data_IF_267198110548
#
_entry.id   IF_267198110548
#
_cell.length_a   1.000
_cell.length_b   1.000
_cell.length_c   1.000
_cell.angle_alpha   90.00
_cell.angle_beta   90.00
_cell.angle_gamma   90.00
#
_symmetry.space_group_name_H-M   'P 1'
#
loop_
_entity.id
_entity.type
_entity.pdbx_description
1 polymer ?
#
# COMPACT_ATOMS: atom_id res chain seq x y z
N UNK A 1 -4.86 -24.35 24.96
CA UNK A 1 -6.57 -24.67 24.82
C UNK A 1 -6.67 -24.81 23.64
N UNK A 2 -7.59 -25.31 22.39
CA UNK A 2 -7.58 -24.61 20.78
C UNK A 2 -8.72 -23.35 20.89
N UNK A 3 -7.98 -22.53 19.98
CA UNK A 3 -8.87 -21.28 19.87
C UNK A 3 -9.95 -22.06 19.26
N UNK A 4 -11.14 -21.95 19.44
CA UNK A 4 -12.30 -22.63 19.02
C UNK A 4 -13.01 -20.75 18.94
N UNK A 5 -12.69 -21.35 17.04
CA UNK A 5 -13.73 -20.38 16.15
C UNK A 5 -15.34 -20.47 16.62
N UNK A 6 -15.45 -19.20 17.23
CA UNK A 6 -16.83 -19.89 17.33
C UNK A 6 -17.78 -19.56 16.39
N UNK A 7 -18.77 -19.94 15.91
CA UNK A 7 -19.82 -19.81 14.64
C UNK A 7 -20.19 -18.35 14.86
N UNK A 8 -20.40 -17.53 13.62
CA UNK A 8 -20.75 -16.42 13.15
C UNK A 8 -21.71 -15.73 12.31
N UNK A 9 -22.67 -15.28 12.74
CA UNK A 9 -23.99 -14.95 11.54
C UNK A 9 -23.97 -13.03 11.75
N UNK A 10 -24.48 -12.94 10.12
CA UNK A 10 -24.88 -11.00 10.19
C UNK A 10 -25.28 -11.06 8.69
N UNK A 11 -26.48 -10.19 9.01
CA UNK A 11 -26.87 -9.29 7.77
C UNK A 11 -26.67 -7.89 7.89
N UNK A 12 -26.60 -7.35 6.57
CA UNK A 12 -26.54 -5.94 6.38
C UNK A 12 -27.23 -5.63 5.50
N UNK A 13 -27.84 -4.26 5.82
CA UNK A 13 -29.18 -4.70 4.94
C UNK A 13 -28.57 -2.83 4.60
N UNK A 14 -28.53 -2.29 3.33
CA UNK A 14 -27.91 -0.76 3.32
C UNK A 14 -29.45 -0.12 1.63
N UNK A 15 -29.52 0.75 2.04
CA UNK A 15 -29.81 2.17 0.67
C UNK A 15 -29.24 3.43 0.67
N UNK A 16 -28.97 3.09 -0.47
CA UNK A 16 -27.87 4.43 -1.55
C UNK A 16 -29.11 5.01 -2.18
N UNK A 17 -28.68 6.31 -2.39
CA UNK A 17 -29.23 7.29 -3.13
C UNK A 17 -28.17 8.15 -3.92
N UNK A 18 -28.00 7.96 -5.10
CA UNK A 18 -27.19 8.85 -5.83
C UNK A 18 -28.13 9.92 -6.61
N UNK A 19 -28.25 11.61 -6.25
CA UNK A 19 -28.55 12.33 -6.61
C UNK A 19 -27.88 13.40 -7.86
N UNK A 20 -28.07 13.39 -9.01
CA UNK A 20 -27.04 14.45 -10.04
C UNK A 20 -27.87 15.04 -10.64
N UNK A 21 -28.03 16.66 -10.30
CA UNK A 21 -28.33 18.04 -10.48
C UNK A 21 -27.80 19.30 -11.77
N UNK A 22 -28.14 19.53 -12.18
CA UNK A 22 -27.97 20.10 -13.56
C UNK A 22 -26.88 21.03 -12.72
N UNK A 23 -25.86 21.48 -13.61
CA UNK A 23 -24.47 22.24 -13.42
C UNK A 23 -23.15 21.44 -12.72
N UNK A 24 -23.87 19.82 -12.63
CA UNK A 24 -22.56 18.90 -12.12
C UNK A 24 -22.93 18.98 -10.75
N UNK A 25 -23.78 19.51 -9.99
CA UNK A 25 -24.08 19.23 -8.33
C UNK A 25 -24.41 17.51 -8.47
N UNK A 26 -23.94 17.11 -7.16
CA UNK A 26 -24.27 15.82 -6.71
C UNK A 26 -24.84 15.59 -5.31
N UNK A 27 -25.63 15.16 -4.93
CA UNK A 27 -25.72 14.57 -3.50
C UNK A 27 -25.47 13.15 -3.75
N UNK A 28 -25.19 12.74 -2.47
CA UNK A 28 -25.11 11.10 -2.17
C UNK A 28 -25.54 10.77 -0.86
N UNK A 29 -26.27 9.56 -0.81
CA UNK A 29 -26.78 9.39 0.80
C UNK A 29 -26.26 7.79 0.74
N UNK A 30 -26.07 6.73 1.95
CA UNK A 30 -25.94 5.97 2.11
C UNK A 30 -26.50 5.18 3.80
N UNK A 31 -27.20 4.41 3.96
CA UNK A 31 -27.74 4.69 5.14
C UNK A 31 -27.34 2.60 5.20
N UNK A 32 -26.79 2.48 6.20
CA UNK A 32 -26.59 0.99 6.37
C UNK A 32 -27.10 0.30 7.76
N UNK A 33 -28.12 -0.64 8.02
CA UNK A 33 -28.32 -1.23 9.40
C UNK A 33 -27.42 -2.63 9.22
N UNK A 34 -26.52 -3.06 10.21
CA UNK A 34 -25.91 -4.17 11.06
C UNK A 34 -26.55 -4.47 11.81
N UNK A 35 -26.91 -6.09 11.59
CA UNK A 35 -27.46 -7.07 12.76
C UNK A 35 -25.93 -8.19 12.95
N UNK A 36 -25.42 -8.33 13.87
CA UNK A 36 -24.40 -8.98 13.74
C UNK A 36 -24.26 -9.93 15.29
N UNK A 37 -24.43 -11.13 15.21
CA UNK A 37 -24.11 -12.28 16.29
C UNK A 37 -22.66 -12.91 16.47
N UNK A 38 -21.78 -12.23 17.59
CA UNK A 38 -20.57 -12.79 17.18
C UNK A 38 -20.46 -14.50 18.17
N UNK A 39 -21.40 -14.88 18.41
CA UNK A 39 -21.54 -16.41 18.90
C UNK A 39 -22.42 -17.21 18.75
N UNK A 40 -23.12 -17.63 17.90
CA UNK A 40 -24.14 -18.64 17.98
C UNK A 40 -24.63 -19.74 18.90
N UNK A 41 -23.34 -19.85 19.68
CA UNK A 41 -23.65 -20.70 20.66
C UNK A 41 -24.37 -19.81 22.17
N UNK A 42 -24.42 -18.47 22.08
CA UNK A 42 -25.11 -18.25 23.42
C UNK A 42 -26.78 -18.46 23.57
N UNK A 43 -27.45 -18.04 24.36
CA UNK A 43 -28.91 -18.24 24.57
C UNK A 43 -29.42 -17.41 24.01
N UNK A 44 -30.38 -17.31 22.88
CA UNK A 44 -31.72 -17.05 22.30
C UNK A 44 -31.90 -15.79 23.39
N UNK A 45 -32.07 -13.97 22.52
CA UNK A 45 -32.41 -13.57 23.47
C UNK A 45 -33.78 -12.59 23.10
N UNK A 46 -34.81 -13.05 24.61
CA UNK A 46 -35.80 -12.70 24.70
C UNK A 46 -36.30 -11.32 24.34
N UNK A 47 -35.32 -10.28 24.80
CA UNK A 47 -35.31 -8.97 24.67
C UNK A 47 -34.69 -8.54 22.98
N UNK A 48 -34.61 -9.16 22.01
CA UNK A 48 -34.15 -8.54 20.61
C UNK A 48 -34.95 -9.32 19.91
N UNK A 49 -35.59 -7.78 19.06
CA UNK A 49 -36.58 -8.47 17.89
C UNK A 49 -35.81 -9.07 16.74
N UNK A 50 -36.16 -10.96 16.63
CA UNK A 50 -35.53 -11.27 15.69
C UNK A 50 -35.96 -10.89 14.67
N UNK A 51 -34.71 -10.65 13.32
CA UNK A 51 -34.89 -10.50 12.25
C UNK A 51 -35.15 -11.68 11.60
N UNK A 52 -36.46 -12.32 12.02
CA UNK A 52 -36.95 -13.72 11.29
C UNK A 52 -37.29 -13.58 9.89
N UNK A 53 -37.47 -14.11 9.06
CA UNK A 53 -37.04 -15.24 9.21
C UNK A 53 -35.13 -15.45 8.90
N UNK A 54 -34.33 -13.93 8.57
CA UNK A 54 -33.24 -13.94 8.46
C UNK A 54 -32.07 -14.34 9.53
N UNK A 55 -32.15 -13.76 10.63
CA UNK A 55 -31.57 -14.23 11.49
C UNK A 55 -31.98 -14.57 13.07
N UNK A 56 -31.57 -14.93 13.95
CA UNK A 56 -32.35 -15.33 15.24
C UNK A 56 -31.67 -14.39 16.50
N UNK A 57 -32.04 -13.98 17.16
CA UNK A 57 -31.45 -12.98 18.08
C UNK A 57 -30.82 -13.93 19.32
N UNK A 58 -29.41 -13.96 19.73
CA UNK A 58 -28.73 -14.59 20.77
C UNK A 58 -28.24 -13.54 21.58
N UNK A 59 -28.00 -13.84 22.93
CA UNK A 59 -27.53 -12.51 23.65
C UNK A 59 -25.95 -11.93 23.46
N UNK A 60 -25.42 -12.19 22.10
CA UNK A 60 -24.28 -11.90 21.56
C UNK A 60 -24.91 -10.83 20.45
N UNK A 61 -25.81 -11.15 20.14
CA UNK A 61 -26.26 -10.24 18.36
C UNK A 61 -26.38 -8.45 19.19
N UNK A 62 -25.90 -7.82 18.56
CA UNK A 62 -25.36 -6.57 18.22
C UNK A 62 -26.36 -5.83 17.11
N UNK A 63 -27.13 -5.06 17.23
CA UNK A 63 -27.49 -3.59 15.85
C UNK A 63 -26.70 -2.92 16.06
N UNK A 64 -26.53 -2.05 14.87
CA UNK A 64 -26.01 -0.77 14.79
C UNK A 64 -25.96 -0.18 13.64
N UNK A 65 -25.69 0.78 12.91
CA UNK A 65 -25.92 1.37 12.04
C UNK A 65 -24.44 2.62 11.40
N UNK A 66 -24.55 2.38 10.13
CA UNK A 66 -23.96 3.20 9.04
C UNK A 66 -24.22 4.26 8.27
N UNK A 67 -23.87 5.46 8.61
CA UNK A 67 -24.58 6.24 7.26
C UNK A 67 -22.85 6.93 6.87
N UNK A 68 -23.15 7.58 5.83
CA UNK A 68 -22.77 8.18 5.08
C UNK A 68 -23.73 9.39 3.77
N UNK A 69 -22.93 10.41 3.86
CA UNK A 69 -23.76 11.96 2.99
C UNK A 69 -22.41 12.71 2.60
N UNK A 70 -21.88 13.14 0.75
CA UNK A 70 -21.68 13.64 0.51
C UNK A 70 -22.49 14.83 -0.61
N UNK A 71 -21.93 15.70 -0.42
CA UNK A 71 -22.23 16.71 -1.27
C UNK A 71 -20.98 17.44 -1.95
N UNK A 72 -20.77 17.88 -3.50
CA UNK A 72 -20.40 18.67 -4.05
C UNK A 72 -20.76 18.53 -5.65
N UNK A 73 -19.49 19.40 -6.00
CA UNK A 73 -19.91 19.85 -7.81
C UNK A 73 -18.65 19.07 -8.40
N UNK A 74 -19.08 18.52 -9.25
CA UNK A 74 -18.37 17.73 -10.69
C UNK A 74 -18.12 18.81 -11.91
N UNK A 75 -16.82 18.96 -12.07
CA UNK A 75 -16.35 19.93 -13.09
C UNK A 75 -15.86 19.49 -13.90
N UNK A 76 -15.12 19.92 -14.78
CA UNK A 76 -14.70 19.32 -16.14
C UNK A 76 -13.22 19.25 -15.37
N UNK A 77 -12.79 20.48 -15.07
CA UNK A 77 -11.72 20.67 -14.64
C UNK A 77 -11.42 20.67 -12.66
N UNK A 78 -12.39 20.83 -12.52
CA UNK A 78 -12.44 20.75 -10.28
C UNK A 78 -13.80 20.02 -10.24
N UNK A 79 -13.43 19.18 -9.26
CA UNK A 79 -14.29 18.16 -8.57
C UNK A 79 -13.72 18.47 -7.25
N UNK A 80 -15.13 19.11 -6.67
CA UNK A 80 -15.05 19.70 -5.31
C UNK A 80 -16.16 19.12 -4.55
N UNK A 81 -16.41 18.30 -3.07
CA UNK A 81 -17.36 17.37 -2.39
C UNK A 81 -16.96 17.19 -0.76
N UNK A 82 -17.70 17.44 -0.21
CA UNK A 82 -17.64 17.25 0.96
C UNK A 82 -18.61 16.46 1.59
N UNK A 83 -17.52 15.27 2.72
CA UNK A 83 -18.37 13.85 2.79
C UNK A 83 -18.12 13.55 4.14
N UNK A 84 -19.23 13.29 5.04
CA UNK A 84 -19.82 12.66 6.29
C UNK A 84 -19.79 11.39 6.66
N UNK A 85 -18.72 10.85 7.39
CA UNK A 85 -19.42 8.91 6.97
C UNK A 85 -19.67 8.94 8.51
N UNK A 86 -20.10 8.07 9.44
CA UNK A 86 -20.65 7.27 10.66
C UNK A 86 -20.31 5.91 10.33
N UNK A 87 -19.79 5.60 11.65
CA UNK A 87 -20.19 4.15 11.84
C UNK A 87 -20.48 3.88 13.23
N UNK A 88 -21.35 3.49 13.23
CA UNK A 88 -21.63 2.86 14.80
C UNK A 88 -20.74 1.82 15.62
N UNK A 89 -20.73 2.05 16.84
CA UNK A 89 -19.89 1.01 17.83
C UNK A 89 -20.07 -0.06 17.68
N UNK A 90 -21.53 -0.66 17.29
CA UNK A 90 -21.64 -1.89 17.12
C UNK A 90 -21.86 -2.45 16.05
N UNK A 91 -21.82 -1.59 14.33
CA UNK A 91 -21.69 -1.32 13.17
C UNK A 91 -20.72 -2.95 13.06
N UNK A 92 -20.74 -4.00 12.85
CA UNK A 92 -19.69 -5.17 12.38
C UNK A 92 -20.43 -5.94 10.98
N UNK A 93 -19.86 -6.25 10.13
CA UNK A 93 -19.96 -7.22 8.75
C UNK A 93 -18.65 -8.42 8.88
N UNK A 94 -19.34 -9.71 8.53
CA UNK A 94 -18.71 -10.76 8.32
C UNK A 94 -17.45 -10.33 7.04
N UNK A 95 -17.71 -10.08 5.70
CA UNK A 95 -17.53 -9.31 5.01
C UNK A 95 -16.14 -8.44 5.34
N UNK A 96 -15.88 -8.00 6.12
CA UNK A 96 -14.91 -6.63 6.61
C UNK A 96 -14.90 -6.81 8.13
N UNK A 97 -13.90 -7.90 8.40
CA UNK A 97 -13.97 -8.14 10.05
C UNK A 97 -12.98 -7.31 10.93
N UNK A 98 -12.34 -6.54 9.74
CA UNK A 98 -11.39 -5.44 10.70
C UNK A 98 -11.98 -3.68 10.27
N UNK A 99 -13.35 -3.88 10.17
CA UNK A 99 -14.06 -2.77 10.04
C UNK A 99 -14.00 -1.68 11.43
N UNK A 100 -12.71 -0.94 11.65
CA UNK A 100 -13.13 -0.17 12.72
C UNK A 100 -14.29 0.61 13.09
N UNK A 101 -14.88 0.03 13.75
CA UNK A 101 -16.39 0.95 14.65
C UNK A 101 -16.19 2.30 14.81
N UNK A 102 -17.66 2.62 15.67
CA UNK A 102 -17.69 3.63 16.49
C UNK A 102 -16.75 4.99 15.87
N UNK A 103 -16.83 5.72 14.45
CA UNK A 103 -15.74 6.57 14.52
C UNK A 103 -16.67 7.67 13.22
N UNK A 104 -16.53 8.55 13.35
CA UNK A 104 -16.78 9.80 12.67
C UNK A 104 -15.86 10.66 11.91
N UNK A 105 -15.99 10.33 10.58
CA UNK A 105 -15.01 11.14 9.41
C UNK A 105 -15.91 12.50 8.90
N UNK A 106 -14.93 13.21 9.11
CA UNK A 106 -15.25 14.75 7.92
C UNK A 106 -14.07 15.29 6.99
N UNK A 107 -14.53 15.12 5.74
CA UNK A 107 -13.52 14.64 4.20
C UNK A 107 -13.88 15.81 3.54
N UNK A 108 -12.92 16.75 3.00
CA UNK A 108 -12.93 17.18 2.03
C UNK A 108 -12.11 16.52 0.46
N UNK A 109 -13.12 16.04 -0.38
CA UNK A 109 -12.36 15.55 -1.70
C UNK A 109 -12.20 16.55 -2.13
N UNK A 110 -11.41 16.50 -3.57
CA UNK A 110 -11.05 17.48 -4.67
C UNK A 110 -10.60 16.59 -5.57
N UNK A 111 -10.63 16.95 -6.88
CA UNK A 111 -9.77 16.58 -7.92
C UNK A 111 -9.34 17.65 -8.94
N UNK A 112 -8.56 17.96 -9.33
CA UNK A 112 -8.00 18.87 -9.87
C UNK A 112 -7.29 18.59 -11.18
N UNK A 113 -7.92 18.94 -12.15
CA UNK A 113 -7.34 18.77 -13.70
C UNK A 113 -6.41 20.05 -14.35
N UNK A 114 -5.59 20.39 -14.73
CA UNK A 114 -5.09 21.59 -14.87
C UNK A 114 -3.83 21.84 -16.08
N UNK A 115 -3.58 22.71 -16.52
CA UNK A 115 -2.87 22.92 -17.76
C UNK A 115 -3.04 21.57 -18.79
N UNK A 116 -3.83 21.48 -19.26
CA UNK A 116 -4.76 20.54 -20.37
C UNK A 116 -4.29 19.29 -20.29
N UNK A 117 -4.61 18.88 -19.26
CA UNK A 117 -3.92 17.43 -18.15
C UNK A 117 -2.98 17.04 -18.07
N UNK A 118 -1.91 18.33 -17.79
CA UNK A 118 -0.14 18.34 -17.86
C UNK A 118 -0.19 17.90 -16.35
N UNK A 119 -1.63 18.01 -15.12
CA UNK A 119 -1.77 18.05 -13.72
C UNK A 119 -2.84 17.61 -13.20
N UNK A 120 -2.30 16.34 -12.94
CA UNK A 120 -3.58 16.15 -12.16
C UNK A 120 -3.18 16.12 -10.54
N UNK A 121 -4.47 16.47 -9.64
CA UNK A 121 -4.21 16.27 -7.74
C UNK A 121 -5.32 15.88 -7.71
N UNK A 122 -5.35 15.03 -6.75
CA UNK A 122 -7.05 14.09 -5.91
C UNK A 122 -6.16 13.82 -4.45
N UNK A 123 -7.39 15.05 -4.26
CA UNK A 123 -6.82 14.61 -2.61
C UNK A 123 -7.90 14.80 -1.69
N UNK A 124 -7.92 13.35 -0.81
CA UNK A 124 -9.14 13.57 0.12
C UNK A 124 -8.63 13.98 1.93
N UNK A 125 -9.20 15.05 2.37
CA UNK A 125 -8.56 15.28 3.30
C UNK A 125 -9.63 15.51 4.78
N UNK A 126 -9.28 15.34 5.50
CA UNK A 126 -10.08 15.68 6.45
C UNK A 126 -9.93 15.45 7.95
N UNK A 127 -10.82 15.05 9.32
CA UNK A 127 -10.71 14.57 10.61
C UNK A 127 -11.66 13.53 11.03
N UNK A 128 -10.66 12.77 11.69
CA UNK A 128 -11.31 11.20 11.95
C UNK A 128 -11.59 11.26 13.54
N UNK A 129 -12.88 11.20 13.76
CA UNK A 129 -13.30 11.09 15.52
C UNK A 129 -13.47 9.80 15.62
N UNK A 130 -12.46 9.16 16.69
CA UNK A 130 -12.67 8.12 16.94
C UNK A 130 -13.81 8.03 18.23
N UNK A 131 -14.02 6.84 18.94
CA UNK A 131 -15.07 6.58 20.59
C UNK A 131 -16.18 7.76 20.37
N UNK A 132 -17.02 7.58 19.37
CA UNK A 132 -17.62 9.09 19.17
C UNK A 132 -19.02 8.76 20.43
N UNK A 133 -19.27 7.75 20.85
CA UNK A 133 -19.87 7.01 21.94
C UNK A 133 -19.34 7.42 23.41
N UNK A 134 -17.93 7.04 23.60
CA UNK A 134 -17.49 7.07 24.76
C UNK A 134 -16.63 8.50 24.53
N UNK A 135 -17.26 9.86 24.80
CA UNK A 135 -16.23 10.93 25.55
C UNK A 135 -15.30 10.82 26.31
N UNK A 136 -15.03 10.15 27.27
CA UNK A 136 -14.16 10.44 27.68
C UNK A 136 -12.37 9.62 27.37
N UNK A 137 -13.25 8.84 26.18
CA UNK A 137 -12.07 8.14 25.22
C UNK A 137 -12.09 8.53 24.10
N UNK A 138 -12.52 9.52 23.45
CA UNK A 138 -12.88 10.38 22.47
C UNK A 138 -11.40 10.67 21.56
N UNK A 139 -11.10 10.53 20.61
CA UNK A 139 -9.87 11.25 19.64
C UNK A 139 -10.07 11.74 18.37
N UNK A 140 -9.47 12.83 18.43
CA UNK A 140 -9.41 13.80 16.99
C UNK A 140 -7.92 13.39 16.31
N UNK A 141 -7.76 12.61 14.93
CA UNK A 141 -6.78 12.52 14.27
C UNK A 141 -7.11 12.97 12.85
N UNK A 142 -6.18 13.88 11.81
CA UNK A 142 -6.30 14.11 10.76
C UNK A 142 -5.87 12.92 10.43
N UNK A 143 -6.63 12.97 9.40
CA UNK A 143 -7.05 11.83 8.10
C UNK A 143 -6.95 12.41 6.72
N UNK A 144 -5.86 11.93 5.53
CA UNK A 144 -5.65 12.33 4.84
C UNK A 144 -4.97 11.36 3.58
N UNK A 145 -5.22 11.57 2.22
CA UNK A 145 -4.06 11.19 1.16
C UNK A 145 -4.40 12.13 0.33
N UNK A 146 -3.23 12.75 -0.56
CA UNK A 146 -3.09 13.14 -1.76
C UNK A 146 -1.81 12.67 -2.94
N UNK A 147 -2.27 12.59 -4.12
CA UNK A 147 -1.89 12.14 -5.01
C UNK A 147 -1.64 13.04 -6.14
N UNK A 148 -0.68 13.69 -6.17
CA UNK A 148 0.07 14.97 -7.11
C UNK A 148 0.63 14.46 -8.35
N UNK A 149 0.28 14.56 -9.55
CA UNK A 149 1.00 14.65 -10.51
C UNK A 149 1.41 15.65 -11.59
N UNK A 150 2.58 16.10 -11.71
CA UNK A 150 2.51 17.04 -12.55
C UNK A 150 3.21 16.77 -13.81
N UNK A 151 3.34 17.13 -15.22
CA UNK A 151 4.09 17.26 -16.42
C UNK A 151 4.65 18.99 -16.57
N UNK A 152 5.60 19.03 -15.67
CA UNK A 152 6.02 19.95 -16.41
C UNK A 152 6.30 20.82 -17.29
N UNK A 153 7.27 19.82 -18.58
CA UNK A 153 7.86 19.45 -19.84
C UNK A 153 7.37 18.41 -20.15
N UNK A 154 7.80 18.11 -21.65
CA UNK A 154 8.04 16.60 -22.25
C UNK A 154 9.14 15.65 -21.61
N UNK A 155 10.16 16.51 -20.79
CA UNK A 155 11.38 16.14 -20.05
C UNK A 155 11.18 15.74 -18.47
N UNK A 156 10.31 16.35 -18.12
CA UNK A 156 9.90 16.44 -16.77
C UNK A 156 8.66 16.51 -16.48
N UNK A 157 8.70 14.97 -15.34
CA UNK A 157 7.51 15.21 -14.68
C UNK A 157 7.80 14.49 -13.21
N UNK A 158 6.78 14.91 -12.23
CA UNK A 158 6.51 14.71 -11.00
C UNK A 158 5.56 14.17 -10.30
N UNK A 159 5.63 13.13 -9.32
CA UNK A 159 4.69 12.50 -8.61
C UNK A 159 4.66 12.71 -6.92
N UNK A 160 4.00 13.16 -6.74
CA UNK A 160 3.67 13.34 -4.81
C UNK A 160 2.35 12.82 -4.54
N UNK A 161 3.14 11.69 -3.55
CA UNK A 161 1.90 10.72 -2.78
C UNK A 161 2.11 10.95 -0.90
N UNK A 162 1.04 11.32 -0.78
CA UNK A 162 0.74 11.86 1.00
C UNK A 162 -0.77 10.80 1.15
N UNK A 163 -0.16 9.87 2.15
CA UNK A 163 -1.33 8.98 2.76
C UNK A 163 -0.76 9.20 4.50
N UNK A 164 -2.39 9.51 5.20
CA UNK A 164 -1.86 9.70 6.56
C UNK A 164 -3.00 8.61 6.99
N UNK A 165 -3.24 7.26 7.77
CA UNK A 165 -3.48 6.20 8.29
C UNK A 165 -3.51 6.37 9.66
N UNK A 166 -4.89 6.24 10.49
CA UNK A 166 -4.50 6.33 11.73
C UNK A 166 -5.72 5.02 12.38
N UNK A 167 -5.13 4.50 12.93
CA UNK A 167 -5.89 3.26 13.73
C UNK A 167 -6.03 3.52 15.73
N UNK A 168 -7.57 3.12 16.03
CA UNK A 168 -6.96 3.10 17.23
C UNK A 168 -8.17 2.35 18.04
N UNK A 169 -7.69 1.87 17.90
CA UNK A 169 -8.32 0.43 19.19
C UNK A 169 -8.19 0.99 20.76
N UNK A 170 -9.90 1.65 20.98
CA UNK A 170 -10.04 1.76 22.66
C UNK A 170 -11.89 0.81 22.76
N UNK A 171 -11.77 -0.09 22.29
CA UNK A 171 -13.14 -0.87 23.53
C UNK A 171 -13.05 -0.04 24.50
N UNK A 172 -14.05 0.70 25.46
CA UNK A 172 -14.49 0.87 26.72
C UNK A 172 -14.41 -0.20 27.35
N UNK A 173 -14.04 -1.39 27.42
CA UNK A 173 -13.85 -2.55 28.06
C UNK A 173 -12.28 -3.18 27.78
N UNK A 174 -11.89 -2.74 27.12
CA UNK A 174 -10.27 -2.84 27.14
C UNK A 174 -9.60 -1.56 26.93
N UNK A 175 -8.46 -1.91 28.47
CA UNK A 175 -7.43 -0.95 29.52
C UNK A 175 -6.59 -0.63 28.18
N UNK A 176 -6.37 -1.77 27.28
CA UNK A 176 -4.96 -1.34 26.54
C UNK A 176 -5.57 -0.49 24.90
N UNK A 177 -5.96 0.52 25.38
CA UNK A 177 -6.10 1.40 24.28
C UNK A 177 -4.56 1.79 23.65
N UNK A 178 -4.79 1.40 22.17
CA UNK A 178 -3.67 1.22 21.34
C UNK A 178 -3.75 2.37 20.03
N UNK A 179 -3.19 3.19 20.41
CA UNK A 179 -3.16 4.64 18.77
C UNK A 179 -2.18 4.72 17.79
N UNK A 180 -2.20 4.37 16.78
CA UNK A 180 -1.44 4.09 15.64
C UNK A 180 -1.71 5.05 14.40
N UNK A 181 -0.13 5.53 14.03
CA UNK A 181 -0.81 6.68 13.31
C UNK A 181 0.53 6.58 11.99
N UNK A 182 -0.17 6.71 10.84
CA UNK A 182 0.91 6.29 10.16
C UNK A 182 0.84 7.77 9.15
N UNK A 183 2.49 8.25 8.50
CA UNK A 183 2.37 8.91 7.96
C UNK A 183 3.32 8.94 6.64
N UNK A 184 2.64 8.74 5.46
CA UNK A 184 3.91 8.26 4.51
C UNK A 184 3.99 9.37 3.28
N UNK A 185 5.07 9.68 3.04
CA UNK A 185 5.32 10.91 1.69
C UNK A 185 6.27 10.10 1.09
N UNK A 186 5.52 10.35 -0.26
CA UNK A 186 6.49 9.87 -1.65
C UNK A 186 7.03 11.18 -2.46
N UNK A 187 7.88 11.24 -2.89
CA UNK A 187 8.60 12.43 -4.03
C UNK A 187 8.83 11.55 -4.75
N UNK A 188 8.56 11.49 -6.08
CA UNK A 188 8.79 10.88 -7.42
C UNK A 188 9.11 11.61 -8.64
N UNK A 189 10.52 12.21 -8.70
CA UNK A 189 10.81 13.23 -10.22
C UNK A 189 11.13 12.41 -11.35
N UNK A 190 10.79 12.51 -11.98
CA UNK A 190 11.23 11.56 -13.27
C UNK A 190 11.57 12.39 -14.22
N UNK A 191 12.94 12.59 -15.15
CA UNK A 191 13.60 13.31 -16.57
C UNK A 191 13.87 12.45 -17.33
N UNK A 192 13.19 12.30 -18.80
CA UNK A 192 13.51 12.09 -20.17
C UNK A 192 14.11 12.63 -20.82
N UNK A 193 15.28 12.53 -21.39
CA UNK A 193 15.89 12.94 -22.06
C UNK A 193 15.84 11.96 -23.67
N UNK A 194 15.68 12.68 -24.92
CA UNK A 194 15.37 12.22 -25.81
C UNK A 194 16.61 12.40 -26.79
N UNK A 195 17.59 11.85 -26.90
CA UNK A 195 18.97 12.18 -27.79
C UNK A 195 18.22 11.37 -29.87
N UNK A 196 19.25 11.60 -30.26
CA UNK A 196 19.36 10.85 -31.51
C UNK A 196 19.49 9.07 -31.90
N UNK A 197 20.10 9.06 -30.90
CA UNK A 197 20.79 7.46 -30.83
C UNK A 197 20.24 6.63 -28.98
N UNK A 198 20.32 7.59 -28.49
CA UNK A 198 19.86 7.36 -26.76
C UNK A 198 19.18 8.09 -26.64
N UNK A 199 17.95 7.44 -25.47
CA UNK A 199 17.23 8.22 -24.59
C UNK A 199 17.76 7.81 -23.06
N UNK A 200 17.83 8.92 -22.49
CA UNK A 200 17.95 8.49 -21.01
C UNK A 200 16.71 8.61 -20.20
N UNK A 201 16.89 7.90 -19.46
CA UNK A 201 15.91 8.25 -17.98
C UNK A 201 16.21 8.46 -17.09
N UNK A 202 16.39 9.33 -16.00
CA UNK A 202 16.81 9.41 -14.37
C UNK A 202 15.15 9.41 -14.21
N UNK A 203 15.13 8.80 -12.77
CA UNK A 203 14.22 8.26 -11.94
C UNK A 203 14.76 8.47 -10.69
N UNK A 204 14.24 9.35 -9.35
CA UNK A 204 14.30 9.46 -8.81
C UNK A 204 13.38 8.67 -7.54
N UNK A 205 13.12 8.03 -6.40
CA UNK A 205 11.97 8.11 -5.54
C UNK A 205 12.36 8.09 -4.11
N UNK A 206 12.18 8.72 -3.38
CA UNK A 206 12.36 9.19 -2.15
C UNK A 206 10.88 9.01 -0.95
N UNK A 207 10.88 8.32 -0.48
CA UNK A 207 9.78 7.63 0.17
C UNK A 207 9.99 7.58 2.11
N UNK A 208 9.41 8.22 2.79
CA UNK A 208 9.33 8.94 4.27
C UNK A 208 8.13 8.21 5.07
N UNK A 209 8.22 7.87 5.58
CA UNK A 209 7.26 6.87 6.67
C UNK A 209 8.02 6.61 7.90
N UNK A 210 6.76 7.70 8.76
CA UNK A 210 6.75 7.77 10.10
C UNK A 210 5.50 6.91 10.86
N UNK A 211 5.71 6.19 11.52
CA UNK A 211 5.01 4.76 12.19
C UNK A 211 4.66 5.42 13.83
N UNK A 212 3.71 5.89 14.47
CA UNK A 212 3.75 6.62 15.69
C UNK A 212 2.90 5.78 16.62
N UNK A 213 3.33 4.55 17.67
CA UNK A 213 2.37 3.93 18.75
C UNK A 213 2.43 4.16 19.74
N UNK A 214 1.24 4.27 20.41
CA UNK A 214 0.98 5.32 21.70
C UNK A 214 0.00 4.62 22.62
N UNK A 215 0.37 3.57 23.39
CA UNK A 215 -0.19 2.74 24.60
C UNK A 215 -0.99 4.08 25.08
N UNK A 216 -1.59 4.06 25.18
CA UNK A 216 -3.32 4.71 25.60
C UNK A 216 -2.76 4.54 27.71
N UNK A 217 -2.39 3.95 27.86
CA UNK A 217 -2.37 3.55 29.49
C UNK A 217 -1.52 4.00 30.21
N UNK A 218 -0.15 3.22 29.26
CA UNK A 218 0.89 3.63 30.25
C UNK A 218 1.82 5.23 29.65
N UNK A 219 0.71 5.47 28.85
CA UNK A 219 1.07 7.01 27.92
C UNK A 219 2.64 6.81 26.82
N UNK A 220 2.95 5.85 26.78
CA UNK A 220 4.39 4.87 26.14
C UNK A 220 4.08 5.45 24.65
N UNK A 221 4.91 6.08 24.04
CA UNK A 221 5.53 6.41 22.31
C UNK A 221 6.15 5.39 22.13
N UNK A 222 5.97 4.64 21.17
CA UNK A 222 6.99 4.37 19.86
C UNK A 222 7.01 4.76 18.87
N UNK A 223 8.10 4.96 18.54
CA UNK A 223 8.13 5.69 16.56
C UNK A 223 9.13 5.28 16.14
N UNK A 224 8.87 4.69 14.84
CA UNK A 224 9.28 4.16 13.68
C UNK A 224 9.11 5.17 12.60
N UNK A 225 10.91 5.33 12.18
CA UNK A 225 10.71 6.40 11.08
C UNK A 225 12.30 5.60 10.18
N UNK A 226 11.51 5.29 9.29
CA UNK A 226 11.77 5.05 7.76
C UNK A 226 12.12 5.73 6.20
N UNK A 227 13.29 5.47 6.26
CA UNK A 227 13.38 6.53 4.99
C UNK A 227 13.93 5.94 3.88
N UNK A 228 13.71 5.65 2.52
CA UNK A 228 13.94 4.85 1.23
C UNK A 228 14.35 5.94 0.32
N UNK A 229 15.30 5.94 -0.22
CA UNK A 229 15.92 6.57 -1.31
C UNK A 229 16.35 6.17 -2.26
N UNK A 230 15.68 6.07 -3.45
CA UNK A 230 15.88 5.28 -4.37
C UNK A 230 16.29 5.91 -6.15
N UNK A 231 17.37 6.13 -6.60
CA UNK A 231 17.87 6.74 -7.95
C UNK A 231 18.25 5.60 -8.74
N UNK A 232 17.79 5.75 -10.35
CA UNK A 232 17.95 4.80 -10.91
C UNK A 232 18.21 5.98 -12.73
N UNK A 233 18.99 5.24 -13.24
CA UNK A 233 19.82 5.92 -14.81
C UNK A 233 19.39 4.70 -15.32
N UNK A 234 18.63 4.86 -16.65
CA UNK A 234 18.34 3.74 -17.61
C UNK A 234 18.73 5.04 -19.06
N UNK A 235 19.69 4.24 -19.49
CA UNK A 235 20.18 5.02 -21.13
C UNK A 235 19.53 3.43 -21.94
N UNK A 236 18.88 4.04 -22.78
CA UNK A 236 17.94 3.03 -23.92
C UNK A 236 19.12 3.64 -24.94
N UNK A 237 19.85 2.30 -25.97
CA UNK A 237 20.65 2.40 -27.14
C UNK A 237 19.99 2.28 -28.03
N UNK A 238 19.17 2.77 -28.57
CA UNK A 238 18.05 2.67 -29.77
C UNK A 238 18.40 1.64 -30.91
N UNK A 239 19.46 1.93 -31.51
CA UNK A 239 19.89 1.08 -32.83
C UNK A 239 20.66 -0.61 -31.92
N UNK A 240 20.64 -0.43 -30.73
CA UNK A 240 21.46 -1.97 -30.54
C UNK A 240 20.81 -2.88 -29.36
N UNK A 241 19.58 -1.99 -29.22
CA UNK A 241 18.31 -2.68 -28.63
C UNK A 241 19.29 -3.08 -27.49
N UNK A 242 19.98 -2.21 -26.54
CA UNK A 242 20.71 -2.34 -25.28
C UNK A 242 20.28 -1.58 -24.41
N UNK A 243 19.75 -1.82 -23.44
CA UNK A 243 19.27 -0.85 -21.86
C UNK A 243 19.99 -1.04 -20.77
N UNK A 244 21.85 -0.74 -20.32
CA UNK A 244 21.77 -0.31 -19.20
C UNK A 244 21.28 -0.09 -18.38
N UNK A 245 20.89 -0.21 -16.75
CA UNK A 245 20.13 0.36 -15.57
C UNK A 245 21.08 -0.18 -15.06
N UNK A 246 21.12 1.38 -14.22
CA UNK A 246 22.10 2.05 -12.84
C UNK A 246 21.52 2.14 -11.49
N UNK A 247 21.11 1.39 -10.62
CA UNK A 247 20.58 2.19 -9.48
C UNK A 247 21.37 2.43 -7.93
N UNK A 248 21.02 3.30 -7.17
CA UNK A 248 21.30 3.34 -6.14
C UNK A 248 19.93 2.90 -5.12
N UNK A 249 20.07 2.46 -4.25
CA UNK A 249 18.92 2.45 -2.98
C UNK A 249 19.69 2.68 -1.51
N UNK A 250 19.01 3.60 -0.83
CA UNK A 250 19.28 4.20 0.50
C UNK A 250 18.17 3.52 1.20
N UNK A 251 18.79 2.52 2.65
CA UNK A 251 17.55 2.77 3.19
C UNK A 251 17.58 2.79 4.68
N UNK A 252 16.94 3.70 5.56
CA UNK A 252 17.46 3.80 7.06
C UNK A 252 16.16 3.49 7.56
N UNK A 253 16.15 2.89 8.74
CA UNK A 253 15.07 2.19 9.58
C UNK A 253 15.48 2.94 11.04
N UNK A 254 14.58 3.31 11.77
CA UNK A 254 15.17 3.63 12.91
C UNK A 254 13.72 3.37 13.78
N UNK A 255 13.75 1.92 14.84
CA UNK A 255 12.94 1.99 15.75
C UNK A 255 13.11 1.70 16.91
N UNK A 256 12.75 1.68 17.95
CA UNK A 256 13.21 2.00 19.21
C UNK A 256 14.32 0.72 19.42
N UNK A 257 15.47 1.16 20.09
CA UNK A 257 16.21 0.04 20.48
C UNK A 257 17.10 -0.24 18.95
N UNK A 258 16.76 0.23 17.67
CA UNK A 258 17.58 -0.95 16.75
C UNK A 258 17.90 0.43 15.61
N UNK A 259 18.73 0.60 14.68
CA UNK A 259 18.79 1.08 13.72
C UNK A 259 19.40 0.66 12.72
N UNK A 260 18.76 0.75 11.40
CA UNK A 260 18.87 -0.12 10.01
C UNK A 260 19.00 0.70 8.97
N UNK A 261 20.28 0.37 8.37
CA UNK A 261 20.87 1.17 7.46
C UNK A 261 21.14 0.34 6.43
N UNK A 262 20.22 0.31 5.00
CA UNK A 262 20.92 -0.24 4.13
C UNK A 262 21.41 0.38 2.95
N UNK A 263 22.32 -0.02 2.19
CA UNK A 263 23.44 1.01 1.09
C UNK A 263 23.20 -0.25 -0.24
N UNK A 264 22.61 0.09 -1.21
CA UNK A 264 22.44 -1.22 -1.99
C UNK A 264 22.90 -0.46 -3.71
N UNK A 265 23.64 -0.97 -4.63
CA UNK A 265 24.26 -0.42 -5.82
C UNK A 265 23.71 -1.55 -6.83
N UNK A 266 23.11 -1.42 -7.89
CA UNK A 266 22.97 -2.17 -8.95
C UNK A 266 23.22 -1.82 -9.78
N UNK A 267 23.99 -2.55 -10.85
CA UNK A 267 24.40 -2.78 -12.20
C UNK A 267 23.71 -3.48 -13.07
N UNK A 268 22.98 -3.40 -14.28
CA UNK A 268 22.29 -4.29 -15.09
C UNK A 268 22.32 -3.91 -16.48
N UNK A 269 22.15 -4.86 -17.15
CA UNK A 269 22.30 -5.04 -18.96
C UNK A 269 21.07 -5.33 -19.27
N UNK A 270 20.07 -5.10 -20.11
CA UNK A 270 18.94 -5.61 -20.63
C UNK A 270 19.66 -5.68 -21.96
N UNK A 271 19.34 -6.55 -23.02
CA UNK A 271 19.78 -7.07 -24.41
C UNK A 271 18.79 -7.84 -25.14
N UNK A 272 18.37 -7.54 -26.21
CA UNK A 272 18.38 -8.16 -27.37
C UNK A 272 18.65 -8.88 -28.62
N UNK A 273 18.91 -9.81 -28.74
CA UNK A 273 19.74 -10.92 -29.49
C UNK A 273 19.36 -11.89 -30.59
N UNK A 274 19.54 -12.53 -31.66
CA UNK A 274 19.20 -13.34 -32.54
C UNK A 274 18.27 -13.08 -33.02
N UNK A 275 17.66 -12.12 -33.98
CA UNK A 275 17.02 -11.36 -34.43
C UNK A 275 15.53 -11.34 -33.45
N UNK A 276 15.82 -10.51 -32.13
CA UNK A 276 13.97 -10.63 -30.93
C UNK A 276 13.98 -11.90 -30.61
N UNK A 277 15.02 -12.83 -31.38
CA UNK A 277 14.46 -14.28 -30.28
C UNK A 277 14.86 -14.51 -28.83
N UNK A 278 16.11 -13.95 -29.08
CA UNK A 278 16.70 -14.03 -27.06
C UNK A 278 16.43 -12.58 -26.46
N UNK A 279 16.22 -12.57 -25.09
CA UNK A 279 16.20 -11.68 -24.06
C UNK A 279 17.36 -12.20 -23.21
N UNK A 280 18.45 -11.38 -22.97
CA UNK A 280 19.24 -11.20 -21.79
C UNK A 280 19.32 -10.71 -20.76
N UNK A 281 19.60 -10.98 -19.37
CA UNK A 281 19.40 -9.80 -18.73
C UNK A 281 20.33 -9.93 -17.63
N UNK A 282 21.43 -9.39 -17.69
CA UNK A 282 22.53 -9.49 -16.88
C UNK A 282 22.37 -8.78 -15.35
N UNK A 283 22.92 -9.18 -14.03
CA UNK A 283 22.33 -8.34 -12.86
C UNK A 283 23.47 -8.33 -12.15
N UNK A 284 24.55 -6.94 -11.14
CA UNK A 284 25.34 -7.79 -10.27
C UNK A 284 24.97 -6.14 -9.36
N UNK A 285 24.27 -6.60 -8.20
CA UNK A 285 23.73 -6.10 -7.28
C UNK A 285 24.65 -6.26 -5.70
N UNK A 286 25.43 -5.25 -5.32
CA UNK A 286 25.99 -4.96 -3.85
C UNK A 286 25.23 -4.26 -2.64
N UNK A 287 25.31 -5.03 -1.37
CA UNK A 287 24.50 -4.36 -0.92
C UNK A 287 25.43 -4.35 0.71
N UNK A 288 25.33 -3.13 1.36
CA UNK A 288 25.68 -2.94 3.04
C UNK A 288 24.74 -2.98 3.73
N UNK A 289 24.76 -3.61 4.81
CA UNK A 289 24.03 -3.56 5.82
C UNK A 289 24.61 -3.19 7.01
N UNK A 290 23.86 -2.37 7.72
CA UNK A 290 24.36 -1.99 8.72
C UNK A 290 23.43 -1.50 10.23
N UNK A 291 23.37 -2.36 11.07
CA UNK A 291 22.69 -2.61 12.69
C UNK A 291 23.62 -2.11 13.47
N UNK A 292 22.72 -0.81 14.07
CA UNK A 292 23.37 0.26 15.20
C UNK A 292 24.39 0.31 15.24
N UNK A 293 25.50 0.42 15.54
CA UNK A 293 26.83 0.40 15.79
C UNK A 293 27.88 -0.77 15.24
N UNK A 294 27.22 -1.91 15.20
CA UNK A 294 27.95 -2.91 14.60
C UNK A 294 28.53 -2.57 13.41
N UNK A 295 29.26 -3.80 12.77
CA UNK A 295 29.98 -3.62 11.70
C UNK A 295 29.28 -4.41 10.61
N UNK A 296 29.33 -3.77 9.20
CA UNK A 296 29.24 -3.95 8.39
C UNK A 296 28.70 -5.42 7.52
N UNK A 297 27.33 -5.88 7.33
CA UNK A 297 27.27 -6.98 6.46
C UNK A 297 27.03 -7.00 5.15
N UNK A 298 27.92 -7.54 4.01
CA UNK A 298 27.82 -7.16 3.18
C UNK A 298 27.03 -8.53 2.33
N UNK A 299 26.91 -8.45 1.08
CA UNK A 299 26.11 -8.78 0.49
C UNK A 299 26.84 -8.53 -1.60
N UNK A 300 27.09 -9.62 -2.05
CA UNK A 300 26.75 -9.57 -3.22
C UNK A 300 25.88 -10.16 -3.90
N UNK A 301 25.13 -9.82 -4.91
CA UNK A 301 24.02 -11.00 -5.98
C UNK A 301 24.75 -10.72 -7.44
N UNK A 302 24.86 -11.88 -7.84
CA UNK A 302 24.87 -11.60 -9.40
C UNK A 302 23.73 -12.90 -9.95
N UNK A 303 22.98 -11.96 -11.10
CA UNK A 303 22.13 -12.83 -11.29
C UNK A 303 22.05 -12.72 -13.37
N UNK A 304 21.42 -13.82 -13.78
CA UNK A 304 21.53 -13.97 -15.31
C UNK A 304 20.28 -14.36 -15.79
N UNK A 305 19.56 -13.72 -16.82
CA UNK A 305 18.26 -14.38 -17.13
C UNK A 305 18.21 -14.70 -18.48
N UNK A 306 17.78 -15.34 -19.32
CA UNK A 306 17.93 -15.62 -20.27
C UNK A 306 16.97 -16.23 -20.94
N UNK A 307 15.98 -15.53 -21.95
CA UNK A 307 14.46 -15.87 -22.47
C UNK A 307 14.91 -16.13 -24.09
N UNK A 308 14.68 -17.63 -24.68
CA UNK A 308 14.98 -17.61 -25.60
C UNK A 308 13.61 -18.39 -26.28
N UNK A 309 13.02 -17.74 -27.50
CA UNK A 309 11.87 -17.81 -28.42
C UNK A 309 12.48 -19.03 -29.40
N UNK A 310 11.92 -20.31 -28.84
CA UNK A 310 12.09 -21.50 -29.76
C UNK A 310 11.24 -21.73 -30.88
N UNK A 311 10.04 -20.91 -31.15
CA UNK A 311 8.99 -21.16 -32.01
C UNK A 311 8.05 -19.71 -31.05
N UNK A 312 6.83 -19.76 -31.79
CA UNK A 312 5.85 -18.14 -31.83
C UNK A 312 5.18 -18.40 -30.62
N UNK A 313 5.51 -19.96 -30.13
CA UNK A 313 4.33 -20.37 -28.97
C UNK A 313 4.89 -20.85 -27.92
N UNK A 314 6.58 -21.44 -27.93
CA UNK A 314 7.27 -21.59 -26.52
C UNK A 314 8.80 -20.80 -26.13
N UNK A 315 8.79 -20.79 -25.34
CA UNK A 315 9.91 -19.90 -24.99
C UNK A 315 10.61 -20.90 -23.84
N UNK A 316 11.81 -20.65 -23.99
CA UNK A 316 12.54 -21.33 -22.64
C UNK A 316 12.94 -20.32 -22.02
N UNK A 317 13.16 -20.41 -20.82
CA UNK A 317 13.60 -19.31 -19.66
C UNK A 317 14.50 -19.82 -19.21
N UNK A 318 15.42 -19.62 -18.62
CA UNK A 318 16.85 -20.15 -17.46
C UNK A 318 17.35 -18.75 -16.68
N UNK A 319 17.02 -18.83 -15.25
CA UNK A 319 17.34 -18.39 -14.44
C UNK A 319 18.50 -18.52 -13.59
N UNK A 320 19.71 -17.78 -13.78
CA UNK A 320 20.83 -18.01 -12.52
C UNK A 320 21.14 -16.83 -12.02
N UNK A 321 21.50 -17.36 -10.46
CA UNK A 321 21.88 -16.67 -9.21
C UNK A 321 23.13 -17.02 -8.78
N UNK A 322 23.47 -16.24 -8.29
CA UNK A 322 24.55 -16.11 -7.07
C UNK A 322 24.67 -15.53 -6.15
N UNK A 323 24.89 -15.94 -4.72
CA UNK A 323 24.87 -14.48 -3.68
C UNK A 323 25.99 -14.97 -3.12
N UNK A 324 26.65 -13.97 -2.85
CA UNK A 324 28.09 -14.20 -1.62
C UNK A 324 27.73 -13.46 -0.61
N UNK A 325 27.46 -14.00 0.96
CA UNK A 325 27.19 -13.13 2.00
C UNK A 325 27.99 -13.36 2.84
N UNK A 326 28.45 -11.47 3.51
CA UNK A 326 29.51 -11.87 4.61
C UNK A 326 28.96 -10.97 5.65
N UNK A 327 29.20 -11.90 6.94
CA UNK A 327 28.76 -11.10 8.07
C UNK A 327 29.92 -10.29 8.69
N UNK A 328 29.58 -9.04 9.12
CA UNK A 328 30.08 -8.21 10.42
C UNK A 328 30.39 -9.27 11.35
N UNK A 329 31.43 -9.19 12.16
CA UNK A 329 31.69 -10.18 13.05
C UNK A 329 31.36 -9.35 14.25
N UNK A 330 31.09 -8.39 14.98
CA UNK A 330 30.05 -8.18 15.56
C UNK A 330 29.23 -8.80 16.07
N UNK A 331 28.16 -8.74 14.84
CA UNK A 331 26.67 -9.21 15.14
C UNK A 331 26.36 -10.52 15.34
N UNK A 332 27.46 -11.48 14.91
CA UNK A 332 27.56 -12.73 14.66
C UNK A 332 28.83 -13.48 14.63
N UNK A 333 29.14 -13.57 16.17
CA UNK A 333 30.67 -13.96 16.41
C UNK A 333 31.20 -15.09 15.87
N UNK A 334 31.86 -15.69 14.85
CA UNK A 334 32.18 -16.87 14.17
C UNK A 334 31.09 -16.86 12.70
N UNK A 335 30.45 -16.11 12.53
CA UNK A 335 29.07 -16.38 11.75
C UNK A 335 30.03 -16.30 10.43
N UNK A 336 29.46 -17.95 9.99
CA UNK A 336 29.97 -18.19 8.23
C UNK A 336 29.63 -17.40 7.11
N UNK A 337 30.76 -17.11 6.42
CA UNK A 337 30.26 -16.39 5.31
C UNK A 337 30.02 -17.70 4.27
N UNK A 338 28.39 -17.15 3.48
CA UNK A 338 28.21 -18.23 2.50
C UNK A 338 28.03 -17.71 0.85
N UNK A 339 28.31 -18.99 0.35
CA UNK A 339 28.39 -18.71 -0.96
C UNK A 339 26.74 -19.57 -1.17
N UNK A 340 25.56 -18.93 -2.08
CA UNK A 340 24.52 -19.67 -2.56
C UNK A 340 24.27 -19.75 -4.08
N UNK A 341 24.34 -20.83 -5.24
CA UNK A 341 23.87 -20.39 -5.95
C UNK A 341 22.56 -21.43 -6.29
N UNK A 342 21.97 -20.57 -7.52
CA UNK A 342 20.71 -21.29 -7.79
C UNK A 342 20.31 -21.53 -9.23
N UNK A 343 19.82 -22.13 -9.84
CA UNK A 343 19.75 -22.52 -11.28
C UNK A 343 18.13 -23.07 -11.47
N UNK A 344 17.13 -22.34 -12.11
CA UNK A 344 15.98 -22.62 -12.59
C UNK A 344 16.00 -22.20 -13.80
N UNK A 345 15.37 -23.37 -14.66
CA UNK A 345 15.24 -23.59 -16.28
C UNK A 345 13.75 -24.32 -16.21
N UNK A 346 13.06 -23.26 -17.35
CA UNK A 346 12.12 -23.86 -17.65
C UNK A 346 11.58 -23.66 -18.98
N UNK A 347 10.33 -24.10 -19.42
CA UNK A 347 9.52 -24.12 -20.90
C UNK A 347 8.13 -23.50 -20.48
N UNK A 348 7.70 -22.28 -21.46
CA UNK A 348 6.82 -21.78 -21.30
C UNK A 348 6.04 -21.77 -22.43
N UNK A 349 4.81 -22.36 -22.50
CA UNK A 349 4.17 -22.31 -23.76
C UNK A 349 3.27 -21.44 -23.72
N UNK A 350 2.64 -21.17 -25.24
CA UNK A 350 1.40 -19.92 -24.94
C UNK A 350 -0.02 -20.44 -26.04
N UNK A 351 -0.58 -20.95 -25.15
CA UNK A 351 -2.01 -21.20 -25.73
C UNK A 351 -2.48 -20.12 -26.17
N UNK A 352 -3.05 -19.79 -27.39
CA UNK A 352 -4.06 -19.26 -28.26
C UNK A 352 -5.38 -19.91 -28.34
N UNK A 353 -6.07 -19.32 -27.09
CA UNK A 353 -7.37 -19.59 -26.96
C UNK A 353 -8.10 -18.90 -28.75
N UNK A 354 -8.42 -19.64 -29.55
CA UNK A 354 -9.08 -18.93 -31.02
C UNK A 354 -10.49 -17.94 -30.34
N UNK A 355 -10.24 -16.73 -30.97
CA UNK A 355 -10.98 -16.19 -31.04
C UNK A 355 -12.46 -16.90 -31.81
N UNK A 356 -13.77 -17.17 -30.99
CA UNK A 356 -14.95 -17.58 -31.40
C UNK A 356 -15.42 -16.65 -32.01
N UNK A 357 -15.41 -16.11 -33.53
CA UNK A 357 -15.88 -15.70 -34.59
C UNK A 357 -17.38 -15.12 -34.19
#
# INVERSE_FOLDING_TARGET
PPLTIRPQEGIVISLVSDLYLEQGFYFKAEGAQSTFTKDLATPLSPNVKSLKPFIEAHTSTITDFAAQAAVGKKGKNLDLGVMVKYLGAGFQTIGYPFLQSDRLDYLLNTRINAWKNKMNIVASLGQRVNNVKNTALRAKQFIGNLNWFTQFSDKFSLNINYNNFGFQTASGLNPFGIKNVSNDLGINPTFTFTGKKIIHLISMSYNYSKYDERDVMTGLTTSNNTHTGLLTYVPTYLEKEISPDFSILYFYNNVPGAKITLATFSAALSMQAAKKKMRLRGQLQYTLGKLNSFSSNNNLIASCNIDFKLTKKLTWATFLTTNYFKYGNEIIPNGANYVETGCRTGFQYRFDTKKQK
#
